data_IF_353639246630
#
_entry.id   IF_353639246630
#
_cell.length_a   1.000
_cell.length_b   1.000
_cell.length_c   1.000
_cell.angle_alpha   90.00
_cell.angle_beta   90.00
_cell.angle_gamma   90.00
#
_symmetry.space_group_name_H-M   'P 1'
#
loop_
_entity.id
_entity.type
_entity.pdbx_description
1 polymer ?
#
# COMPACT_ATOMS: atom_id res chain seq x y z
N UNK A 1 12.83 -18.00 29.54
CA UNK A 1 12.06 -18.99 28.84
C UNK A 1 12.07 -18.79 27.76
N UNK A 2 10.49 -17.82 27.34
CA UNK A 2 9.24 -17.74 26.71
C UNK A 2 10.27 -17.01 25.37
N UNK A 3 11.38 -16.19 25.86
CA UNK A 3 11.89 -15.05 24.83
C UNK A 3 12.66 -15.72 23.45
N UNK A 4 13.10 -16.66 24.06
CA UNK A 4 14.50 -18.01 23.19
C UNK A 4 13.05 -18.61 22.29
N UNK A 5 12.21 -18.90 22.69
CA UNK A 5 11.09 -19.53 22.01
C UNK A 5 10.83 -18.55 20.66
N UNK A 6 10.33 -17.02 21.29
CA UNK A 6 9.47 -16.54 20.25
C UNK A 6 11.15 -16.11 19.29
N UNK A 7 11.93 -16.13 19.23
CA UNK A 7 13.37 -15.83 18.51
C UNK A 7 13.26 -17.25 17.27
N UNK A 8 13.22 -18.02 17.95
CA UNK A 8 12.67 -19.16 17.14
C UNK A 8 11.90 -19.56 16.28
N UNK A 9 10.84 -18.85 16.65
CA UNK A 9 9.53 -19.17 15.68
C UNK A 9 9.71 -17.59 14.62
N UNK A 10 10.04 -16.51 15.05
CA UNK A 10 10.35 -15.26 14.05
C UNK A 10 11.40 -15.84 12.98
N UNK A 11 12.60 -16.61 13.78
CA UNK A 11 13.80 -17.15 12.67
C UNK A 11 12.93 -18.18 12.10
N UNK A 12 12.02 -18.79 12.26
CA UNK A 12 11.39 -19.83 11.08
C UNK A 12 10.85 -18.82 10.06
N UNK A 13 10.02 -18.21 10.70
CA UNK A 13 8.65 -17.52 9.46
C UNK A 13 9.98 -16.52 8.76
N UNK A 14 11.22 -15.86 9.52
CA UNK A 14 11.82 -15.11 8.46
C UNK A 14 12.78 -16.45 7.04
N UNK A 15 12.68 -17.91 7.57
CA UNK A 15 13.22 -18.54 6.18
C UNK A 15 12.08 -19.11 6.10
N UNK A 16 11.09 -19.11 6.01
CA UNK A 16 9.78 -19.65 5.40
C UNK A 16 9.20 -19.20 4.43
N UNK A 17 9.36 -20.23 3.36
CA UNK A 17 8.70 -20.41 1.60
C UNK A 17 7.29 -20.06 1.45
N UNK A 18 6.39 -20.03 2.69
CA UNK A 18 4.73 -19.82 2.72
C UNK A 18 4.87 -18.93 4.14
N UNK A 19 3.10 -18.35 3.87
CA UNK A 19 2.83 -17.80 5.81
C UNK A 19 2.64 -19.12 6.16
N UNK A 20 3.16 -19.58 7.38
CA UNK A 20 2.97 -20.46 8.21
C UNK A 20 1.93 -19.99 9.18
N UNK A 21 0.57 -20.09 9.13
CA UNK A 21 -0.26 -19.20 10.03
C UNK A 21 -0.13 -20.21 11.71
N UNK A 22 0.45 -21.19 11.87
CA UNK A 22 0.41 -22.16 13.55
C UNK A 22 1.44 -21.36 13.90
N UNK A 23 2.63 -20.99 13.46
CA UNK A 23 3.81 -20.71 13.90
C UNK A 23 3.59 -18.60 13.99
N UNK A 24 2.53 -18.07 13.43
CA UNK A 24 2.08 -16.83 14.06
C UNK A 24 0.91 -16.93 14.78
N UNK A 25 0.55 -18.01 14.80
CA UNK A 25 -1.11 -17.72 16.38
C UNK A 25 0.22 -18.03 17.52
N UNK A 26 0.95 -18.60 17.26
CA UNK A 26 1.87 -19.56 17.94
C UNK A 26 2.81 -17.90 18.65
N UNK A 27 3.36 -17.20 17.70
CA UNK A 27 4.01 -16.04 18.08
C UNK A 27 3.04 -14.73 18.58
N UNK A 28 1.87 -14.67 18.21
CA UNK A 28 1.06 -13.84 18.75
C UNK A 28 0.49 -14.38 20.38
N UNK A 29 0.22 -15.68 21.15
CA UNK A 29 0.39 -15.97 22.16
C UNK A 29 1.30 -15.17 23.28
N UNK A 30 2.39 -15.31 22.73
CA UNK A 30 3.59 -14.96 23.49
C UNK A 30 3.44 -12.88 23.58
N UNK A 31 2.27 -12.15 22.36
CA UNK A 31 2.66 -10.95 22.68
C UNK A 31 2.14 -10.30 24.15
N UNK A 32 1.26 -11.23 25.06
CA UNK A 32 0.35 -11.22 26.31
C UNK A 32 1.80 -10.96 27.46
N UNK A 33 3.04 -11.53 26.86
CA UNK A 33 4.24 -11.89 27.41
C UNK A 33 5.25 -10.44 27.11
N UNK A 34 4.91 -9.59 26.43
CA UNK A 34 5.69 -7.83 26.07
C UNK A 34 6.77 -8.37 24.87
N UNK A 35 6.36 -8.45 23.47
CA UNK A 35 7.52 -9.29 22.83
C UNK A 35 6.62 -8.49 21.50
N UNK A 36 5.95 -7.89 21.70
CA UNK A 36 4.95 -7.79 19.77
C UNK A 36 5.53 -6.88 19.27
N UNK A 37 6.24 -5.28 19.32
CA UNK A 37 6.78 -4.73 18.42
C UNK A 37 7.94 -5.68 17.70
N UNK A 38 9.54 -5.93 18.52
CA UNK A 38 10.37 -6.27 18.19
C UNK A 38 10.42 -7.30 16.89
N UNK A 39 8.98 -8.16 17.24
CA UNK A 39 8.89 -9.83 16.50
C UNK A 39 8.33 -9.04 14.81
N UNK A 40 7.04 -8.20 14.85
CA UNK A 40 6.60 -7.74 13.80
C UNK A 40 7.72 -6.46 12.98
N UNK A 41 8.20 -6.20 13.93
CA UNK A 41 9.50 -4.91 12.94
C UNK A 41 10.69 -6.24 12.52
N UNK A 42 11.34 -7.17 12.66
CA UNK A 42 12.33 -8.16 12.15
C UNK A 42 11.51 -8.64 11.18
N UNK A 43 10.08 -9.11 10.98
CA UNK A 43 9.20 -9.65 9.96
C UNK A 43 8.80 -8.88 8.55
N UNK A 44 8.53 -7.59 9.28
CA UNK A 44 7.89 -6.59 8.17
C UNK A 44 9.40 -5.66 7.66
N UNK A 45 10.45 -5.52 8.18
CA UNK A 45 11.91 -5.34 7.40
C UNK A 45 12.90 -6.74 6.70
N UNK A 46 11.83 -7.95 6.67
CA UNK A 46 12.47 -9.06 5.88
C UNK A 46 12.27 -8.84 4.33
N UNK A 47 13.37 -8.89 3.13
CA UNK A 47 13.21 -9.17 2.23
C UNK A 47 12.63 -10.65 1.82
N UNK A 48 12.00 -11.18 2.98
CA UNK A 48 10.79 -12.61 2.30
C UNK A 48 9.85 -12.28 2.68
N UNK A 49 8.95 -12.03 1.20
CA UNK A 49 7.76 -11.79 1.15
C UNK A 49 6.88 -12.55 2.19
N UNK A 50 7.37 -13.80 2.45
CA UNK A 50 6.18 -14.65 3.36
C UNK A 50 6.25 -14.17 5.03
N UNK A 51 7.81 -13.83 5.51
CA UNK A 51 7.94 -13.16 6.43
C UNK A 51 7.36 -11.59 6.90
N UNK A 52 7.40 -11.02 5.44
CA UNK A 52 6.62 -9.21 5.51
C UNK A 52 5.32 -9.95 5.46
N UNK A 53 4.54 -11.16 5.09
CA UNK A 53 2.73 -11.25 5.16
C UNK A 53 2.35 -11.77 6.51
N UNK A 54 3.37 -12.52 7.36
CA UNK A 54 3.23 -12.80 8.53
C UNK A 54 3.67 -11.75 9.31
N UNK A 55 4.23 -10.66 8.88
CA UNK A 55 3.90 -9.19 10.16
C UNK A 55 2.72 -8.60 9.74
N UNK A 56 2.45 -8.29 8.34
CA UNK A 56 1.23 -7.98 8.51
C UNK A 56 -0.38 -8.78 9.31
N UNK A 57 0.23 -9.68 9.08
CA UNK A 57 -0.85 -11.16 9.47
C UNK A 57 -1.37 -10.19 11.45
N UNK A 58 -0.29 -10.17 11.61
CA UNK A 58 0.01 -10.07 12.95
C UNK A 58 -0.28 -8.62 13.75
N UNK A 59 -0.22 -7.42 12.64
CA UNK A 59 -0.48 -5.91 13.06
C UNK A 59 -2.30 -6.34 12.24
N UNK A 60 -2.49 -6.82 11.47
CA UNK A 60 -4.11 -6.97 11.49
C UNK A 60 -5.07 -7.60 12.65
N UNK A 61 -4.50 -8.48 13.13
CA UNK A 61 -5.17 -9.03 14.76
C UNK A 61 -4.62 -8.03 15.59
N UNK A 62 -3.34 -7.28 15.46
CA UNK A 62 -3.17 -6.56 16.95
C UNK A 62 -2.80 -4.74 16.08
N UNK A 63 -3.71 -4.10 15.91
CA UNK A 63 -3.62 -2.69 14.76
C UNK A 63 -2.88 -2.10 15.89
N UNK A 64 -3.10 -2.05 17.52
CA UNK A 64 -2.63 -0.78 17.86
C UNK A 64 -0.31 -0.72 17.62
N UNK A 65 -0.15 -2.33 17.28
CA UNK A 65 1.23 -2.37 16.80
C UNK A 65 1.61 -1.63 15.77
N UNK A 66 0.71 -1.14 14.22
CA UNK A 66 0.27 -0.65 13.46
C UNK A 66 1.12 0.79 14.03
N UNK A 67 1.04 1.34 15.11
CA UNK A 67 1.46 3.36 15.53
C UNK A 67 2.75 3.08 15.72
N UNK A 68 3.62 2.22 16.29
CA UNK A 68 4.95 2.18 16.73
C UNK A 68 6.12 1.94 15.54
N UNK A 69 5.22 1.50 14.58
CA UNK A 69 6.38 0.44 13.22
C UNK A 69 5.86 1.76 12.05
N UNK A 70 4.53 2.24 11.88
CA UNK A 70 4.47 3.10 10.67
C UNK A 70 5.79 4.42 10.53
N UNK A 71 6.65 4.42 11.46
CA UNK A 71 7.89 5.91 11.40
C UNK A 71 8.94 5.30 10.79
N UNK A 72 9.04 3.63 11.15
CA UNK A 72 10.03 3.11 10.02
C UNK A 72 9.65 2.58 8.58
N UNK A 73 8.68 2.12 8.43
CA UNK A 73 8.19 2.37 7.02
C UNK A 73 7.84 3.47 6.20
N UNK A 74 7.31 4.33 7.07
CA UNK A 74 7.68 6.06 6.26
C UNK A 74 8.97 5.96 5.21
N UNK A 75 10.01 5.48 5.59
CA UNK A 75 11.10 5.91 5.08
C UNK A 75 11.49 4.73 4.08
N UNK A 76 10.98 4.10 3.23
CA UNK A 76 10.64 2.85 2.42
C UNK A 76 10.07 3.44 1.25
N UNK A 77 8.72 4.56 1.61
CA UNK A 77 8.01 5.05 0.57
C UNK A 77 9.10 6.05 -0.70
N UNK A 78 10.11 6.25 0.25
CA UNK A 78 11.24 7.63 -0.94
C UNK A 78 12.22 6.56 -1.17
N UNK A 79 12.11 4.91 -1.10
CA UNK A 79 13.57 4.71 -1.59
C UNK A 79 14.01 4.61 -2.48
N UNK A 80 14.84 3.98 -3.50
CA UNK A 80 15.22 4.04 -4.64
C UNK A 80 14.84 2.40 -4.95
N UNK A 81 14.68 1.42 -4.11
CA UNK A 81 14.30 0.16 -4.16
C UNK A 81 12.39 0.07 -4.39
N UNK A 82 12.40 -0.80 -5.15
CA UNK A 82 10.73 -1.95 -5.59
C UNK A 82 10.27 -2.39 -4.34
N UNK A 83 10.77 -3.13 -4.09
CA UNK A 83 10.21 -4.01 -2.64
C UNK A 83 10.07 -3.17 -1.90
N UNK A 84 10.90 -2.56 -1.46
CA UNK A 84 10.81 -1.03 -0.29
C UNK A 84 9.46 -0.10 -0.38
N UNK A 85 9.18 0.01 -1.88
CA UNK A 85 7.95 0.86 -2.13
C UNK A 85 6.80 -0.05 -2.25
N UNK A 86 6.70 -1.45 -2.31
CA UNK A 86 5.74 -2.55 -2.57
C UNK A 86 5.65 -2.45 -0.36
N UNK A 87 6.43 -2.76 0.09
CA UNK A 87 6.29 -2.90 1.51
C UNK A 87 5.58 -1.47 2.20
N UNK A 88 5.70 -0.73 1.84
CA UNK A 88 5.32 1.01 1.89
C UNK A 88 3.64 0.99 2.03
N UNK A 89 3.37 0.91 0.60
CA UNK A 89 2.21 1.24 0.05
C UNK A 89 1.36 0.16 0.82
N UNK A 90 2.00 -1.42 0.70
CA UNK A 90 1.25 -2.28 1.32
C UNK A 90 0.59 -2.17 3.12
N UNK A 91 1.94 -1.81 3.36
CA UNK A 91 1.63 -1.16 5.27
C UNK A 91 0.40 -0.79 5.37
N UNK A 92 0.85 0.85 4.63
CA UNK A 92 -0.89 1.44 4.67
C UNK A 92 -1.87 1.21 4.05
N UNK A 93 -2.02 0.44 3.16
CA UNK A 93 -3.50 -0.39 2.75
C UNK A 93 -3.81 -1.14 3.91
N UNK A 94 -3.60 -1.91 4.16
CA UNK A 94 -3.80 -2.98 5.36
C UNK A 94 -4.12 -2.35 6.66
N UNK A 95 -2.87 -1.11 6.92
CA UNK A 95 -3.28 -0.87 8.70
C UNK A 95 -4.52 0.64 8.51
N UNK A 96 -4.79 0.82 7.51
CA UNK A 96 -5.78 1.92 7.06
C UNK A 96 -5.14 3.41 7.74
N UNK A 97 -3.93 3.27 8.18
CA UNK A 97 -3.52 4.70 8.84
C UNK A 97 -3.39 5.54 7.43
N UNK A 98 -4.05 6.28 7.90
CA UNK A 98 -4.34 8.30 6.62
C UNK A 98 -3.64 8.87 7.87
N UNK A 99 -2.62 9.39 7.07
CA UNK A 99 -2.00 10.71 7.67
C UNK A 99 -1.41 11.68 6.88
N UNK A 100 -1.26 13.16 6.57
CA UNK A 100 -0.80 14.05 6.09
C UNK A 100 0.40 13.77 5.57
N UNK A 101 1.44 13.33 6.19
CA UNK A 101 2.68 12.85 5.68
C UNK A 101 2.46 11.77 4.77
N UNK A 102 2.24 11.36 4.88
CA UNK A 102 1.98 10.15 2.84
C UNK A 102 1.56 10.90 1.85
N UNK A 103 0.83 11.85 2.04
CA UNK A 103 0.55 12.66 0.90
C UNK A 103 1.43 12.75 0.08
N UNK A 104 2.32 13.22 0.53
CA UNK A 104 3.88 14.34 -0.36
C UNK A 104 4.58 12.24 -1.19
N UNK A 105 4.44 11.63 -0.40
CA UNK A 105 4.64 10.20 -0.96
C UNK A 105 4.12 9.50 -2.15
N UNK A 106 2.85 9.31 -1.71
CA UNK A 106 1.66 8.86 -2.49
C UNK A 106 1.72 9.34 -3.79
N UNK A 107 1.88 10.83 -3.99
CA UNK A 107 1.90 11.57 -4.80
C UNK A 107 3.13 11.43 -6.08
N UNK A 108 4.50 11.08 -5.40
CA UNK A 108 5.67 10.49 -5.67
C UNK A 108 5.18 9.49 -6.73
N UNK A 109 4.44 7.95 -6.11
CA UNK A 109 4.45 6.90 -6.50
C UNK A 109 3.19 6.74 -7.67
N UNK A 110 2.45 7.92 -7.61
CA UNK A 110 1.03 7.81 -8.93
C UNK A 110 2.41 7.88 -9.86
N UNK A 111 3.45 8.49 -10.36
CA UNK A 111 4.05 8.50 -11.28
C UNK A 111 5.37 7.24 -11.41
N UNK A 112 5.32 6.62 -10.55
CA UNK A 112 6.01 5.03 -10.41
C UNK A 112 6.05 4.49 -11.62
N UNK A 113 7.43 4.36 -12.34
CA UNK A 113 7.49 3.30 -13.85
C UNK A 113 7.38 1.74 -13.17
N UNK A 114 7.23 1.44 -11.80
CA UNK A 114 6.52 0.39 -11.58
C UNK A 114 5.12 0.62 -11.97
N UNK A 115 4.43 -0.72 -12.37
CA UNK A 115 2.63 -0.56 -12.45
C UNK A 115 2.22 -1.26 -11.29
N UNK A 116 2.64 -2.03 -10.83
CA UNK A 116 2.32 -2.23 -9.38
C UNK A 116 1.62 -0.77 -8.18
N UNK A 117 3.58 -0.81 -7.85
CA UNK A 117 3.92 0.33 -7.56
C UNK A 117 2.25 1.66 -7.36
N UNK A 118 1.71 1.74 -8.75
CA UNK A 118 1.19 2.52 -9.01
C UNK A 118 -0.28 2.14 -9.14
N UNK A 119 -0.22 1.24 -9.13
CA UNK A 119 -1.88 0.34 -9.40
C UNK A 119 -2.19 0.55 -7.66
N UNK A 120 -1.27 0.01 -6.81
CA UNK A 120 -1.58 -0.16 -4.80
C UNK A 120 -1.55 1.37 -4.62
N UNK A 121 -0.58 2.57 -5.34
CA UNK A 121 -1.17 3.64 -5.19
C UNK A 121 -2.37 4.46 -5.07
N UNK A 122 -3.12 4.14 -6.58
CA UNK A 122 -4.07 4.82 -7.50
C UNK A 122 -5.18 3.79 -5.75
N UNK A 123 -5.14 2.70 -5.19
CA UNK A 123 -5.56 2.15 -4.46
C UNK A 123 -6.34 2.96 -3.04
N UNK A 124 -4.62 3.20 -2.81
CA UNK A 124 -4.42 3.97 -1.58
C UNK A 124 -5.06 5.09 -1.86
N UNK A 125 -4.73 5.70 -2.75
CA UNK A 125 -5.86 7.24 -3.02
C UNK A 125 -6.94 6.91 -3.21
N UNK A 126 -7.53 5.84 -3.84
CA UNK A 126 -9.15 5.54 -3.83
C UNK A 126 -9.76 5.10 -1.92
N UNK A 127 -9.44 4.89 -1.63
CA UNK A 127 -9.75 4.10 -0.27
C UNK A 127 -9.52 5.52 1.39
N UNK A 128 -8.26 6.71 0.98
CA UNK A 128 -8.01 7.48 1.96
C UNK A 128 -9.19 8.64 2.28
N UNK A 129 -8.55 9.16 3.36
CA UNK A 129 -9.63 10.39 3.63
C UNK A 129 -9.60 11.34 2.55
N UNK A 130 -11.01 12.18 2.38
CA UNK A 130 -11.18 13.43 1.24
C UNK A 130 -10.16 14.40 1.52
N UNK A 131 -9.41 14.52 2.72
CA UNK A 131 -8.69 16.06 2.85
C UNK A 131 -7.29 15.00 2.30
N UNK A 132 -6.86 13.77 2.55
CA UNK A 132 -5.58 12.98 1.89
C UNK A 132 -5.82 13.30 0.83
N UNK A 133 -6.88 12.94 0.17
CA UNK A 133 -6.95 12.49 -1.12
C UNK A 133 -6.77 14.06 -2.58
N UNK A 134 -7.80 15.18 -1.80
CA UNK A 134 -7.54 16.11 -2.34
C UNK A 134 -6.32 17.24 -2.12
N UNK A 135 -5.30 16.69 -1.63
CA UNK A 135 -3.72 17.16 -1.05
C UNK A 135 -3.12 16.55 -1.58
N UNK A 136 -3.10 15.25 -1.97
CA UNK A 136 -2.45 14.33 -3.36
C UNK A 136 -2.32 14.97 -4.61
N UNK A 137 -3.85 15.07 -4.99
CA UNK A 137 -4.14 15.89 -6.09
C UNK A 137 -3.59 17.04 -6.39
N UNK A 138 -3.41 17.96 -5.32
CA UNK A 138 -2.92 19.57 -5.61
C UNK A 138 -1.31 19.05 -5.56
N UNK A 139 -1.12 18.15 -4.78
CA UNK A 139 0.57 17.92 -5.05
C UNK A 139 0.67 17.46 -6.20
N UNK A 140 0.36 16.63 -6.69
CA UNK A 140 0.59 16.06 -7.83
C UNK A 140 0.52 17.09 -9.34
N UNK A 141 -0.52 17.83 -9.19
CA UNK A 141 -0.87 18.97 -10.00
C UNK A 141 -0.22 20.09 -9.81
N UNK A 142 0.22 20.23 -8.99
CA UNK A 142 1.54 21.55 -8.63
C UNK A 142 2.79 21.49 -9.79
N UNK A 143 2.76 20.03 -10.32
CA UNK A 143 4.13 20.03 -11.04
C UNK A 143 3.91 20.71 -12.25
N UNK A 144 2.69 21.22 -12.66
CA UNK A 144 1.94 21.85 -13.56
C UNK A 144 2.99 23.40 -13.26
N UNK A 145 3.16 24.13 -12.57
CA UNK A 145 3.82 25.22 -12.51
C UNK A 145 5.46 25.59 -11.41
N UNK A 146 6.20 24.24 -11.55
CA UNK A 146 7.25 24.47 -11.30
C UNK A 146 8.23 24.48 -12.46
N UNK A 147 8.46 25.99 -13.06
CA UNK A 147 8.81 25.81 -14.37
C UNK A 147 10.34 26.34 -13.92
N UNK A 148 10.94 26.55 -12.68
CA UNK A 148 12.02 26.96 -12.61
C UNK A 148 13.28 25.74 -12.40
N UNK A 149 13.26 24.56 -13.03
CA UNK A 149 14.31 23.23 -12.74
C UNK A 149 14.36 22.98 -14.36
N UNK A 150 13.92 23.48 -15.19
CA UNK A 150 14.16 23.34 -16.80
C UNK A 150 13.65 21.24 -17.19
N UNK A 151 12.29 21.07 -16.60
CA UNK A 151 12.42 19.77 -17.24
C UNK A 151 10.81 19.34 -16.42
N UNK A 152 9.98 20.02 -17.40
CA UNK A 152 8.74 19.43 -17.39
C UNK A 152 8.62 18.09 -18.40
N UNK A 153 8.27 17.33 -17.11
CA UNK A 153 8.04 15.82 -18.15
C UNK A 153 7.02 15.52 -18.09
N UNK A 154 6.21 15.75 -19.41
CA UNK A 154 4.53 15.69 -19.75
C UNK A 154 3.86 14.11 -20.21
N UNK A 155 4.98 13.37 -20.26
CA UNK A 155 4.42 12.01 -19.76
C UNK A 155 4.03 11.93 -18.39
N UNK A 156 5.20 12.06 -17.52
CA UNK A 156 4.74 12.22 -16.24
C UNK A 156 3.63 12.58 -15.80
N UNK A 157 3.10 13.87 -16.13
CA UNK A 157 2.45 14.51 -15.80
C UNK A 157 1.02 14.19 -16.31
N UNK A 158 1.16 13.41 -17.31
CA UNK A 158 -0.18 12.84 -17.90
C UNK A 158 -0.29 11.38 -17.40
N UNK A 159 0.55 11.08 -16.61
CA UNK A 159 0.27 9.36 -16.14
C UNK A 159 -0.33 9.72 -14.75
N UNK A 160 0.20 10.85 -14.49
CA UNK A 160 -0.14 11.52 -13.23
C UNK A 160 -1.37 11.57 -12.44
N UNK A 161 -1.87 12.69 -13.83
CA UNK A 161 -3.50 13.03 -14.30
C UNK A 161 -4.72 11.54 -14.21
N UNK A 162 -4.00 11.22 -15.31
CA UNK A 162 -4.75 9.61 -15.56
C UNK A 162 -4.87 8.93 -14.02
N UNK A 163 -4.16 9.29 -13.28
CA UNK A 163 -4.05 7.74 -11.91
C UNK A 163 -4.83 8.71 -11.14
N UNK A 164 -5.26 9.85 -10.73
CA UNK A 164 -5.83 10.71 -10.17
C UNK A 164 -7.42 10.36 -10.98
N UNK A 165 -7.75 10.56 -11.76
CA UNK A 165 -8.84 10.07 -12.62
C UNK A 165 -9.81 8.99 -12.16
N UNK A 166 -8.80 7.71 -12.16
CA UNK A 166 -8.90 6.42 -11.89
C UNK A 166 -9.35 5.94 -10.38
N UNK A 167 -8.33 6.84 -9.75
CA UNK A 167 -8.80 6.91 -8.17
C UNK A 167 -10.14 7.39 -7.74
N UNK A 168 -10.29 8.69 -8.77
CA UNK A 168 -11.44 9.38 -8.41
C UNK A 168 -13.05 8.07 -8.46
N UNK A 169 -12.45 7.74 -9.72
CA UNK A 169 -13.65 6.73 -9.96
C UNK A 169 -14.04 5.88 -9.41
N UNK A 170 -12.63 5.29 -8.87
CA UNK A 170 -12.59 4.20 -7.83
C UNK A 170 -13.64 5.05 -6.38
N UNK A 171 -13.25 5.81 -6.02
CA UNK A 171 -14.39 6.87 -4.91
C UNK A 171 -15.76 6.41 -5.20
N UNK A 172 -16.15 6.79 -6.42
CA UNK A 172 -17.39 6.42 -6.65
C UNK A 172 -18.42 5.41 -6.43
N UNK A 173 -17.40 3.72 -6.51
CA UNK A 173 -17.76 3.22 -6.79
C UNK A 173 -18.02 2.44 -5.18
N UNK A 174 -17.06 3.35 -4.48
CA UNK A 174 -17.30 2.53 -2.81
C UNK A 174 -18.91 3.12 -2.41
N UNK A 175 -19.49 4.08 -3.58
CA UNK A 175 -20.44 4.55 -2.76
C UNK A 175 -21.89 3.59 -3.83
N UNK A 176 -21.25 3.00 -4.51
CA UNK A 176 -22.19 2.45 -5.66
C UNK A 176 -22.94 1.08 -5.34
N UNK A 177 -22.16 0.37 -5.00
CA UNK A 177 -22.59 -1.07 -4.86
C UNK A 177 -21.39 -2.05 -6.17
N UNK A 178 -21.20 -3.42 -6.37
CA UNK A 178 -20.71 -3.89 -7.36
C UNK A 178 -19.81 -3.69 -7.80
N UNK A 179 -18.49 -3.31 -7.14
CA UNK A 179 -17.00 -2.94 -7.62
C UNK A 179 -16.92 -3.56 -8.91
N UNK A 180 -16.84 -4.64 -9.29
CA UNK A 180 -16.61 -5.63 -10.30
C UNK A 180 -17.56 -5.38 -11.94
N UNK A 181 -18.48 -4.54 -11.77
CA UNK A 181 -19.21 -4.06 -12.59
C UNK A 181 -18.73 -2.81 -13.05
N UNK A 182 -18.42 -2.09 -12.48
CA UNK A 182 -18.07 -0.54 -12.41
C UNK A 182 -16.87 -0.64 -12.84
N UNK A 183 -15.56 -1.31 -12.08
CA UNK A 183 -14.47 -1.88 -12.85
C UNK A 183 -14.38 -2.05 -14.20
N UNK A 184 -15.16 -2.49 -14.69
CA UNK A 184 -15.15 -3.46 -16.19
C UNK A 184 -15.79 -1.78 -17.16
N UNK A 185 -16.61 -1.46 -16.70
CA UNK A 185 -17.13 -0.28 -17.23
C UNK A 185 -15.93 1.18 -17.63
N UNK A 186 -15.46 1.12 -16.52
CA UNK A 186 -14.18 2.32 -16.34
C UNK A 186 -13.49 1.65 -17.65
N UNK A 187 -12.91 0.53 -17.99
CA UNK A 187 -12.34 0.00 -18.97
C UNK A 187 -12.46 0.03 -20.20
N UNK A 188 -13.70 0.09 -20.55
CA UNK A 188 -14.08 0.22 -21.79
C UNK A 188 -14.24 1.80 -22.00
N UNK A 189 -14.28 2.61 -21.33
CA UNK A 189 -14.86 3.86 -20.70
C UNK A 189 -13.26 4.58 -21.49
N UNK A 190 -12.16 4.13 -20.94
CA UNK A 190 -10.51 4.54 -21.00
C UNK A 190 -9.39 3.80 -21.96
N UNK A 191 -9.99 2.70 -22.48
CA UNK A 191 -9.44 1.66 -23.65
C UNK A 191 -8.39 2.34 -24.12
N UNK A 192 -8.43 3.47 -24.44
CA UNK A 192 -7.34 4.33 -25.56
C UNK A 192 -6.15 5.00 -24.56
N UNK A 193 -6.14 5.33 -23.20
CA UNK A 193 -5.62 6.07 -22.41
C UNK A 193 -4.69 5.50 -21.27
N UNK A 194 -4.52 4.31 -20.88
CA UNK A 194 -3.88 3.78 -19.83
C UNK A 194 -4.02 2.31 -20.11
N UNK A 195 -3.72 1.26 -20.91
CA UNK A 195 -4.55 -0.36 -21.31
C UNK A 195 -3.72 -0.85 -19.82
N UNK A 196 -2.11 -1.17 -19.82
CA UNK A 196 -1.38 -1.44 -19.20
C UNK A 196 -1.89 -1.19 -17.33
N UNK A 197 -1.84 0.11 -17.00
CA UNK A 197 -2.05 0.64 -15.83
C UNK A 197 -3.58 -0.02 -15.30
N UNK A 198 -4.65 0.06 -16.55
CA UNK A 198 -6.33 -0.59 -15.97
C UNK A 198 -6.12 -2.57 -15.98
N UNK A 199 -5.15 -2.63 -16.78
CA UNK A 199 -4.59 -4.73 -16.88
C UNK A 199 -4.13 -4.81 -15.29
N UNK A 200 -2.81 -4.07 -14.95
CA UNK A 200 -2.45 -4.00 -13.17
C UNK A 200 -3.84 -4.33 -12.59
N UNK A 201 -4.94 -3.00 -13.02
CA UNK A 201 -6.01 -3.08 -11.42
C UNK A 201 -6.50 -4.62 -11.53
N UNK A 202 -7.34 -4.50 -13.06
CA UNK A 202 -7.85 -5.82 -12.98
C UNK A 202 -7.38 -6.77 -12.35
N UNK A 203 -6.22 -7.32 -12.51
CA UNK A 203 -5.78 -8.33 -12.01
C UNK A 203 -5.70 -8.32 -10.97
N UNK A 204 -5.72 -7.13 -9.76
CA UNK A 204 -5.94 -6.60 -8.61
C UNK A 204 -7.25 -6.49 -8.30
N UNK A 205 -8.40 -6.93 -8.83
CA UNK A 205 -9.70 -6.53 -8.49
C UNK A 205 -9.76 -6.87 -6.92
N UNK A 206 -9.72 -8.67 -6.97
CA UNK A 206 -10.03 -8.83 -5.57
C UNK A 206 -9.49 -8.18 -4.67
N UNK A 207 -8.05 -7.90 -4.31
CA UNK A 207 -7.43 -6.54 -3.67
C UNK A 207 -8.30 -5.14 -3.76
N UNK A 208 -8.65 -4.57 -4.60
CA UNK A 208 -9.82 -3.56 -4.69
C UNK A 208 -10.62 -4.02 -4.19
N UNK A 209 -11.39 -4.69 -4.16
CA UNK A 209 -12.52 -4.81 -3.72
C UNK A 209 -12.63 -5.03 -1.98
N UNK A 210 -11.84 -5.68 -2.02
CA UNK A 210 -11.02 -6.01 0.04
C UNK A 210 -10.83 -5.03 0.74
N UNK A 211 -10.26 -4.20 -0.02
CA UNK A 211 -9.85 -2.75 0.67
C UNK A 211 -10.83 -1.17 0.26
N UNK A 212 -12.07 -1.49 -0.98
CA UNK A 212 -13.47 -0.98 -0.90
C UNK A 212 -14.44 -1.31 0.17
N UNK A 213 -14.43 -2.45 0.43
CA UNK A 213 -15.64 -2.77 1.21
C UNK A 213 -15.36 -2.65 2.52
N UNK A 214 -13.68 -2.41 2.75
CA UNK A 214 -13.49 -2.87 4.25
C UNK A 214 -13.75 -1.57 4.79
N UNK A 215 -13.23 -0.04 4.08
CA UNK A 215 -12.96 1.13 4.25
C UNK A 215 -14.11 1.89 4.16
#
# INVERSE_FOLDING_TARGET
MDYARAEKIIDRLLNHNEVDIDSVDELISFFVKGYPIYAVEKLINSSNKYAYSSGLYIIEENPQLAIPIKDKILKLGISGNTYDKFVFIEFFLNTKLHEKRLVGIFAKLLNDFDLRIRAKAIVWLATTSEECFFLTKQISERKKTQENDGKFDEHCYIRTKRAIRIAEELRKISSRGNIKFHINKMLHSYANEDNLTFYILMKEEQMIADYIDGA
#
